data_IF_616208074751
#
_entry.id   IF_616208074751
#
_cell.length_a   1.000
_cell.length_b   1.000
_cell.length_c   1.000
_cell.angle_alpha   90.00
_cell.angle_beta   90.00
_cell.angle_gamma   90.00
#
_symmetry.space_group_name_H-M   'P 1'
#
loop_
_entity.id
_entity.type
_entity.pdbx_description
1 polymer ?
#
# COMPACT_ATOMS: atom_id res chain seq x y z
N UNK A 1 2.65 3.87 -10.86
CA UNK A 1 1.64 2.64 -10.54
C UNK A 1 1.65 2.70 -9.24
N UNK A 2 0.57 2.66 -9.07
CA UNK A 2 0.22 3.10 -7.05
C UNK A 2 -0.47 1.58 -6.62
N UNK A 3 -0.29 0.77 -5.61
CA UNK A 3 -1.18 0.12 -4.92
C UNK A 3 -1.55 0.16 -3.88
N UNK A 4 -2.32 0.95 -3.54
CA UNK A 4 -3.29 1.11 -2.49
C UNK A 4 -3.88 0.59 -1.69
N UNK A 5 -4.22 0.45 -0.24
CA UNK A 5 -4.79 -0.70 0.88
C UNK A 5 -5.30 0.62 1.64
N UNK A 6 -6.45 0.92 1.96
CA UNK A 6 -6.63 1.10 3.68
C UNK A 6 -6.47 0.26 4.39
N UNK A 7 -6.01 0.58 5.24
CA UNK A 7 -5.44 -0.43 6.80
C UNK A 7 -6.71 -0.25 7.79
N UNK A 8 -6.95 -1.43 7.89
CA UNK A 8 -8.04 -2.19 8.57
C UNK A 8 -7.17 -2.72 9.98
N UNK A 9 -7.42 -2.43 11.18
CA UNK A 9 -6.86 -3.31 12.38
C UNK A 9 -5.33 -3.57 12.03
N UNK A 10 -4.95 -4.51 12.62
CA UNK A 10 -3.54 -5.22 12.79
C UNK A 10 -2.87 -5.04 11.53
N UNK A 11 -2.32 -3.88 10.83
CA UNK A 11 -1.62 -4.54 9.20
C UNK A 11 -0.33 -3.93 9.38
N UNK A 12 0.68 -5.07 9.24
CA UNK A 12 2.31 -4.49 9.24
C UNK A 12 2.67 -4.16 8.06
N UNK A 13 2.31 -3.00 8.31
CA UNK A 13 3.04 -1.98 6.83
C UNK A 13 4.56 -2.04 6.65
N UNK A 14 5.71 -2.50 7.91
CA UNK A 14 7.19 -2.74 7.75
C UNK A 14 7.34 -4.13 7.10
N UNK A 15 6.47 -4.55 7.06
CA UNK A 15 6.85 -6.66 6.53
C UNK A 15 6.36 -6.13 5.19
N UNK A 16 5.34 -5.53 4.92
CA UNK A 16 4.52 -5.28 3.57
C UNK A 16 5.98 -4.64 2.51
N UNK A 17 6.56 -3.50 3.12
CA UNK A 17 7.43 -2.83 2.86
C UNK A 17 8.93 -3.42 2.11
N UNK A 18 9.19 -4.46 3.41
CA UNK A 18 10.21 -5.01 3.35
C UNK A 18 10.43 -6.19 2.04
N UNK A 19 8.79 -6.80 2.12
CA UNK A 19 8.59 -8.15 0.69
C UNK A 19 8.49 -7.07 -0.06
N UNK A 20 8.20 -5.98 -0.40
CA UNK A 20 8.31 -5.53 -2.03
C UNK A 20 9.73 -4.80 -2.32
N UNK A 21 10.32 -4.45 -1.14
CA UNK A 21 12.19 -4.11 -1.52
C UNK A 21 12.79 -5.15 -2.00
N UNK A 22 12.48 -6.56 -1.37
CA UNK A 22 12.98 -7.84 -2.06
C UNK A 22 12.39 -8.21 -2.66
N UNK A 23 11.17 -8.11 -3.40
CA UNK A 23 10.32 -9.11 -4.62
C UNK A 23 10.35 -8.20 -5.83
N UNK A 24 10.13 -7.03 -5.57
CA UNK A 24 9.78 -6.18 -6.52
C UNK A 24 11.05 -4.86 -6.98
N UNK A 25 11.33 -5.53 -8.22
CA UNK A 25 12.78 -4.57 -8.19
C UNK A 25 12.61 -3.10 -8.98
N UNK A 26 11.25 -2.71 -9.34
CA UNK A 26 10.73 -1.23 -9.54
C UNK A 26 10.10 -0.89 -8.80
N UNK A 27 10.27 -1.39 -7.17
CA UNK A 27 9.64 -0.16 -5.83
C UNK A 27 10.32 0.99 -6.23
N UNK A 28 9.56 1.96 -5.83
CA UNK A 28 10.51 3.41 -5.73
C UNK A 28 10.22 3.56 -4.27
N UNK A 29 8.51 4.08 -3.53
CA UNK A 29 8.85 4.26 -2.64
C UNK A 29 7.30 3.50 -1.65
N UNK A 30 7.01 4.24 -0.65
CA UNK A 30 5.28 4.01 0.45
C UNK A 30 5.42 5.46 0.64
N UNK A 31 3.80 5.32 1.20
CA UNK A 31 3.28 6.43 1.98
C UNK A 31 2.64 5.59 2.98
N UNK A 32 2.55 6.26 3.71
CA UNK A 32 1.05 5.88 4.91
C UNK A 32 0.27 7.41 5.28
N UNK A 33 -0.76 7.70 4.45
CA UNK A 33 -1.20 8.49 4.34
C UNK A 33 -2.52 8.49 5.54
N UNK A 34 -3.02 9.50 6.08
CA UNK A 34 -3.97 9.71 7.20
C UNK A 34 -5.31 10.17 6.15
N UNK A 35 -6.45 10.22 6.54
CA UNK A 35 -7.51 10.35 5.04
C UNK A 35 -8.13 11.53 6.18
N UNK A 36 -9.00 12.46 5.12
CA UNK A 36 -9.92 13.20 5.66
C UNK A 36 -10.76 12.68 6.33
N UNK A 37 -11.85 13.77 7.15
CA UNK A 37 -12.80 13.41 7.73
C UNK A 37 -14.40 12.73 7.30
N UNK A 38 -14.02 12.92 5.49
CA UNK A 38 -14.93 13.01 4.77
C UNK A 38 -14.78 11.25 4.28
N UNK A 39 -13.41 10.87 3.94
CA UNK A 39 -13.34 9.49 3.38
C UNK A 39 -13.10 8.77 4.77
N UNK A 40 -13.12 9.05 6.25
CA UNK A 40 -12.71 8.43 7.32
C UNK A 40 -14.47 7.93 7.38
N UNK A 41 -15.45 8.64 7.12
CA UNK A 41 -16.64 8.43 7.45
C UNK A 41 -17.18 7.08 6.13
N UNK A 42 -17.05 7.28 4.91
CA UNK A 42 -17.17 6.78 3.96
C UNK A 42 -16.61 5.09 3.88
N UNK A 43 -15.69 5.04 4.34
CA UNK A 43 -14.58 3.87 4.24
C UNK A 43 -14.21 3.18 5.52
N UNK A 44 -14.28 3.93 6.72
CA UNK A 44 -14.50 3.48 8.12
C UNK A 44 -12.99 3.19 8.66
N UNK A 45 -11.79 4.17 7.73
CA UNK A 45 -10.60 3.82 8.24
C UNK A 45 -9.69 5.06 8.52
N UNK A 46 -8.71 5.14 9.19
CA UNK A 46 -8.24 6.04 9.51
C UNK A 46 -6.91 6.44 8.28
N UNK A 47 -6.10 5.28 7.57
CA UNK A 47 -4.98 5.16 7.49
C UNK A 47 -5.00 4.44 5.63
N UNK A 48 -4.51 5.32 4.89
CA UNK A 48 -4.20 4.61 3.43
C UNK A 48 -2.91 4.52 3.14
N UNK A 49 -2.63 3.06 3.06
CA UNK A 49 -1.29 2.65 2.63
C UNK A 49 -1.14 2.38 0.71
N UNK A 50 -0.07 3.60 0.21
CA UNK A 50 0.35 3.76 -1.05
C UNK A 50 1.84 3.41 -1.48
N UNK A 51 2.07 2.14 -2.22
CA UNK A 51 3.34 1.72 -2.39
C UNK A 51 3.62 2.07 -3.97
N UNK A 52 4.43 2.21 -4.25
CA UNK A 52 4.86 3.19 -5.87
C UNK A 52 5.72 2.53 -6.12
N UNK A 53 5.67 1.72 -7.96
CA UNK A 53 6.43 1.23 -8.38
C UNK A 53 6.16 1.69 -10.06
N UNK A 54 7.54 1.37 -10.45
CA UNK A 54 7.88 1.57 -12.01
C UNK A 54 6.96 0.77 -13.07
N UNK A 55 7.14 -0.62 -12.72
CA UNK A 55 6.58 -1.48 -13.62
C UNK A 55 5.49 -2.02 -12.86
N UNK A 56 4.19 -2.15 -13.63
CA UNK A 56 3.06 -2.35 -13.41
C UNK A 56 3.03 -4.14 -13.87
N UNK A 57 4.00 -5.05 -13.94
CA UNK A 57 4.09 -6.73 -13.43
C UNK A 57 4.41 -6.41 -11.82
N UNK A 58 5.36 -5.17 -11.60
CA UNK A 58 5.32 -5.52 -9.97
C UNK A 58 4.44 -5.17 -9.02
N UNK A 59 3.27 -4.10 -9.89
CA UNK A 59 2.30 -3.19 -9.18
C UNK A 59 1.57 -4.62 -8.92
N UNK A 60 1.21 -5.48 -10.37
CA UNK A 60 0.20 -6.37 -10.09
C UNK A 60 0.39 -7.57 -9.22
N UNK A 61 1.99 -8.42 -9.60
CA UNK A 61 2.28 -9.00 -8.17
C UNK A 61 2.30 -8.77 -6.90
N UNK A 62 2.60 -7.74 -6.60
CA UNK A 62 2.40 -7.00 -5.49
C UNK A 62 0.58 -6.74 -4.48
N UNK A 63 -0.22 -6.25 -5.90
CA UNK A 63 -1.60 -6.28 -5.26
C UNK A 63 -1.89 -7.89 -5.03
N UNK A 64 -1.83 -8.77 -5.56
CA UNK A 64 -1.87 -10.28 -5.54
C UNK A 64 -1.40 -10.88 -3.91
N UNK A 65 -0.50 -10.22 -3.67
CA UNK A 65 0.12 -10.40 -2.78
C UNK A 65 -0.38 -9.78 -0.97
N UNK A 66 -0.52 -8.87 -1.49
CA UNK A 66 -0.85 -7.79 0.13
C UNK A 66 -2.11 -7.34 -0.44
N UNK A 67 -2.94 -7.42 -1.23
CA UNK A 67 -4.33 -6.67 -1.29
C UNK A 67 -5.78 -7.48 -1.51
#
# INVERSE_FOLDING_TARGET
>A
MIVRKYIYGDFNTDEAVEWAIKNCPSFEKYMIVELGWEEKQEIDCWFRFDVYFNDEKDATFYSLMWI
#
